data_IF_055682732898
#
_entry.id   IF_055682732898
#
_cell.length_a   1.000
_cell.length_b   1.000
_cell.length_c   1.000
_cell.angle_alpha   90.00
_cell.angle_beta   90.00
_cell.angle_gamma   90.00
#
_symmetry.space_group_name_H-M   'P 1'
#
loop_
_entity.id
_entity.type
_entity.pdbx_description
1 polymer ?
#
# COMPACT_ATOMS: atom_id res chain seq x y z
N UNK A 1 -12.38 -7.27 23.20
CA UNK A 1 -12.41 -7.93 22.00
C UNK A 1 -11.11 -8.25 21.65
N UNK A 2 -10.65 -9.22 20.47
CA UNK A 2 -9.04 -9.57 20.21
C UNK A 2 -8.62 -8.88 18.60
N UNK A 3 -8.37 -7.93 18.41
CA UNK A 3 -8.06 -7.08 16.90
C UNK A 3 -6.60 -7.64 16.57
N UNK A 4 -6.86 -7.76 14.92
CA UNK A 4 -5.90 -8.37 14.27
C UNK A 4 -5.85 -7.14 13.24
N UNK A 5 -4.14 -7.21 13.12
CA UNK A 5 -3.80 -5.43 11.96
C UNK A 5 -2.81 -6.34 11.29
N UNK A 6 -2.88 -6.40 9.97
CA UNK A 6 -2.30 -7.24 9.01
C UNK A 6 -1.56 -6.15 8.10
N UNK A 7 0.03 -6.15 7.80
CA UNK A 7 0.46 -4.89 7.37
C UNK A 7 0.57 -3.68 7.95
N UNK A 8 0.98 -4.03 8.78
CA UNK A 8 0.48 -2.36 9.63
C UNK A 8 1.11 -1.11 9.33
N UNK A 9 2.20 -1.36 8.74
CA UNK A 9 3.65 -0.50 8.60
C UNK A 9 3.83 0.43 10.09
N UNK A 10 3.51 1.71 9.62
CA UNK A 10 3.44 2.76 10.53
C UNK A 10 2.37 2.95 11.31
N UNK A 11 0.97 2.46 10.83
CA UNK A 11 0.11 2.89 11.58
C UNK A 11 -0.71 1.41 12.37
N UNK A 12 -0.48 1.57 13.24
CA UNK A 12 -1.19 0.60 14.38
C UNK A 12 -1.73 0.94 15.44
N UNK A 13 -1.89 0.47 16.62
CA UNK A 13 -2.69 0.93 17.69
C UNK A 13 -2.17 -0.18 18.89
N UNK A 14 -1.94 -0.14 19.90
CA UNK A 14 -1.60 -1.38 21.05
C UNK A 14 -2.11 -1.73 21.36
N UNK A 15 -3.44 -1.44 21.21
CA UNK A 15 -4.48 -2.50 21.79
C UNK A 15 -4.98 -3.73 21.02
N UNK A 16 -4.00 -3.83 19.52
CA UNK A 16 -3.86 -4.68 18.10
C UNK A 16 -3.30 -5.59 18.92
N UNK A 17 -3.13 -6.73 18.13
CA UNK A 17 -2.28 -7.53 18.22
C UNK A 17 -1.60 -7.11 16.59
N UNK A 18 -0.42 -6.64 15.81
CA UNK A 18 -0.17 -5.70 14.62
C UNK A 18 0.95 -6.92 14.13
N UNK A 19 0.92 -6.50 12.61
CA UNK A 19 2.07 -7.63 12.04
C UNK A 19 2.08 -7.00 10.71
N UNK A 20 3.47 -7.19 10.59
CA UNK A 20 4.64 -6.53 9.28
C UNK A 20 5.30 -7.16 9.42
N UNK A 21 6.18 -7.24 8.05
CA UNK A 21 7.22 -7.96 7.26
C UNK A 21 8.28 -6.92 8.08
N UNK A 22 8.42 -6.12 8.44
CA UNK A 22 9.08 -4.76 8.79
C UNK A 22 9.24 -4.66 10.82
N UNK A 23 9.70 -4.80 11.49
CA UNK A 23 9.42 -4.01 12.53
C UNK A 23 9.39 -2.89 12.60
N UNK A 24 8.26 -1.86 12.59
CA UNK A 24 8.24 -0.16 12.60
C UNK A 24 8.44 0.06 14.06
N UNK A 25 8.29 -0.80 15.50
CA UNK A 25 7.90 -0.52 16.95
C UNK A 25 7.62 -1.54 17.18
N UNK A 26 8.36 -2.14 18.43
CA UNK A 26 7.94 -3.20 19.57
C UNK A 26 7.21 -3.69 19.61
N UNK A 27 5.63 -3.18 19.44
CA UNK A 27 4.35 -3.53 19.49
C UNK A 27 4.04 -3.99 17.74
N UNK A 28 4.94 -4.25 16.95
CA UNK A 28 4.87 -5.02 15.36
C UNK A 28 5.38 -6.32 15.64
N UNK A 29 4.80 -7.10 15.16
CA UNK A 29 5.17 -8.74 15.07
C UNK A 29 5.87 -9.06 13.71
N UNK A 30 7.29 -9.26 13.96
CA UNK A 30 7.19 -9.56 12.46
C UNK A 30 6.93 -10.77 11.89
N UNK A 31 6.24 -10.73 10.78
CA UNK A 31 6.00 -11.94 9.96
C UNK A 31 5.78 -11.71 8.43
N UNK A 32 5.59 -12.87 7.66
CA UNK A 32 5.86 -12.82 6.23
C UNK A 32 4.50 -13.31 5.85
N UNK A 33 3.24 -12.53 5.61
CA UNK A 33 1.69 -13.04 5.28
C UNK A 33 1.75 -13.54 4.28
N UNK A 34 3.05 -14.01 3.27
CA UNK A 34 2.73 -14.96 2.28
C UNK A 34 2.95 -15.73 2.49
N UNK A 35 2.93 -16.18 3.86
CA UNK A 35 3.75 -17.53 4.15
C UNK A 35 2.19 -18.15 4.67
N UNK A 36 1.29 -17.34 5.21
CA UNK A 36 0.14 -17.18 5.80
C UNK A 36 0.26 -16.35 7.10
N UNK A 37 -0.95 -16.42 7.98
CA UNK A 37 -1.07 -15.89 9.79
C UNK A 37 -1.39 -16.93 10.55
N UNK A 38 0.28 -16.67 11.40
CA UNK A 38 0.25 -17.21 12.22
C UNK A 38 -0.23 -17.34 13.25
N UNK A 39 -1.27 -17.57 13.47
CA UNK A 39 -2.43 -17.52 14.85
C UNK A 39 -2.88 -18.79 14.32
N UNK A 40 -4.00 -19.38 15.31
CA UNK A 40 -4.74 -20.42 14.96
C UNK A 40 -6.41 -19.63 14.79
N UNK A 41 -6.95 -20.61 13.85
CA UNK A 41 -8.15 -20.68 14.01
C UNK A 41 -9.17 -19.81 14.69
N UNK A 42 -10.01 -19.20 14.78
CA UNK A 42 -11.38 -18.71 15.53
C UNK A 42 -10.52 -17.74 16.50
N UNK A 43 -9.32 -17.22 16.26
CA UNK A 43 -8.82 -16.59 17.37
C UNK A 43 -9.03 -14.55 17.81
N UNK A 44 -9.80 -14.14 16.45
CA UNK A 44 -9.67 -13.23 16.35
C UNK A 44 -11.04 -12.59 16.30
N UNK A 45 -11.91 -11.79 17.24
CA UNK A 45 -13.27 -10.75 16.63
C UNK A 45 -13.01 -10.15 15.58
N UNK A 46 -11.66 -9.46 15.29
CA UNK A 46 -12.13 -8.27 13.92
C UNK A 46 -10.44 -8.48 13.43
N UNK A 47 -10.95 -9.06 11.94
CA UNK A 47 -9.36 -8.40 11.45
C UNK A 47 -9.43 -7.54 10.06
N UNK A 48 -8.39 -6.66 10.31
CA UNK A 48 -8.50 -5.50 9.28
C UNK A 48 -6.96 -5.73 8.75
N UNK A 49 -6.36 -5.33 7.76
CA UNK A 49 -5.60 -4.54 6.46
C UNK A 49 -5.94 -3.50 5.46
N UNK A 50 -5.34 -2.54 5.96
CA UNK A 50 -4.72 -1.51 4.65
C UNK A 50 -4.02 -1.34 4.13
N UNK A 51 -3.93 -1.31 2.55
CA UNK A 51 -3.29 -0.98 1.72
C UNK A 51 -2.09 -2.18 1.29
N UNK A 52 -2.69 -3.48 1.85
CA UNK A 52 -1.77 -5.04 1.69
C UNK A 52 -2.19 -5.56 0.64
N UNK A 53 -3.51 -6.50 0.28
CA UNK A 53 -4.01 -6.61 -0.45
C UNK A 53 -4.02 -6.83 -2.04
N UNK A 54 -3.42 -5.66 -2.78
CA UNK A 54 -3.10 -5.27 -3.83
C UNK A 54 -1.96 -6.21 -4.70
N UNK A 55 -1.07 -6.09 -3.04
CA UNK A 55 -0.19 -6.39 -2.91
C UNK A 55 0.50 -7.80 -3.64
N UNK A 56 -1.14 -8.64 -3.81
CA UNK A 56 -0.56 -10.41 -3.55
C UNK A 56 -1.62 -10.27 -5.13
N UNK A 57 -0.90 -11.33 -5.96
CA UNK A 57 -1.67 -11.77 -7.12
C UNK A 57 -2.67 -12.53 -7.00
N UNK A 58 -3.93 -12.64 -7.94
CA UNK A 58 -5.57 -12.81 -7.61
C UNK A 58 -5.33 -14.36 -6.42
N UNK A 59 -4.36 -15.47 -7.08
CA UNK A 59 -4.57 -16.57 -6.63
C UNK A 59 -4.19 -16.63 -4.84
N UNK A 60 -2.97 -15.72 -4.64
CA UNK A 60 -2.20 -15.28 -3.38
C UNK A 60 -3.40 -14.53 -2.50
N UNK A 61 -4.06 -13.84 -3.45
CA UNK A 61 -4.96 -12.20 -2.41
C UNK A 61 -5.95 -13.91 -1.85
N UNK A 62 -6.57 -14.47 -2.64
CA UNK A 62 -7.82 -15.32 -2.18
C UNK A 62 -7.33 -16.87 -1.31
N UNK A 63 -5.99 -17.03 -1.39
CA UNK A 63 -5.18 -17.59 -0.10
C UNK A 63 -5.27 -17.19 1.19
N UNK A 64 -4.84 -15.82 0.91
CA UNK A 64 -4.71 -14.51 2.34
C UNK A 64 -6.00 -14.55 2.68
N UNK A 65 -6.99 -14.00 2.46
CA UNK A 65 -8.52 -13.98 2.54
C UNK A 65 -8.53 -15.33 2.90
N UNK A 66 -8.71 -16.30 2.52
CA UNK A 66 -9.17 -17.36 3.12
C UNK A 66 -8.28 -17.60 4.58
N UNK A 67 -6.99 -17.18 4.90
CA UNK A 67 -6.61 -17.01 6.00
C UNK A 67 -7.30 -16.39 7.30
N UNK A 68 -7.65 -15.08 6.76
CA UNK A 68 -8.35 -14.26 7.20
C UNK A 68 -9.43 -14.75 8.13
N UNK A 69 -10.49 -15.43 7.21
CA UNK A 69 -11.61 -16.09 7.67
C UNK A 69 -10.81 -17.35 8.46
N UNK A 70 -10.33 -17.80 8.10
CA UNK A 70 -9.44 -18.91 9.00
C UNK A 70 -9.36 -18.46 10.74
N UNK A 71 -8.74 -17.49 10.91
CA UNK A 71 -8.33 -17.12 12.12
C UNK A 71 -9.82 -15.82 12.82
N UNK A 72 -10.27 -15.52 12.06
CA UNK A 72 -11.76 -14.90 12.62
C UNK A 72 -12.55 -16.01 13.26
N UNK A 73 -13.25 -15.49 14.61
CA UNK A 73 -14.42 -16.22 14.93
C UNK A 73 -15.37 -16.10 14.32
N UNK A 74 -16.49 -17.36 14.35
CA UNK A 74 -18.11 -16.58 14.30
C UNK A 74 -18.35 -15.62 14.68
N UNK A 75 -18.98 -14.82 14.01
CA UNK A 75 -19.63 -13.81 14.05
C UNK A 75 -18.66 -12.66 13.89
N UNK A 76 -17.62 -13.08 13.59
CA UNK A 76 -16.15 -11.46 12.90
C UNK A 76 -15.81 -10.95 12.01
N UNK A 77 -15.49 -10.12 12.44
CA UNK A 77 -15.47 -8.64 11.49
C UNK A 77 -14.29 -8.41 10.60
N UNK A 78 -14.23 -8.88 9.11
CA UNK A 78 -13.23 -8.57 8.34
C UNK A 78 -13.72 -7.33 7.96
N UNK A 79 -12.50 -5.97 8.10
CA UNK A 79 -12.52 -4.70 7.46
C UNK A 79 -11.22 -5.03 6.32
N UNK A 80 -11.73 -4.10 5.15
CA UNK A 80 -10.36 -3.70 3.95
C UNK A 80 -10.60 -2.60 3.69
N UNK A 81 -9.14 -1.88 3.64
CA UNK A 81 -9.12 -0.63 3.04
C UNK A 81 -7.72 -0.88 1.75
N UNK A 82 -8.17 -0.24 0.89
CA UNK A 82 -7.24 -0.46 0.00
C UNK A 82 -7.38 0.26 -1.57
N UNK A 83 -6.37 0.30 -2.25
CA UNK A 83 -6.54 2.08 -3.56
C UNK A 83 -8.27 1.84 -4.51
N UNK A 84 -9.00 2.34 -4.43
CA UNK A 84 -9.87 2.22 -4.89
C UNK A 84 -10.08 2.74 -6.80
N UNK A 85 -10.12 1.20 -7.34
CA UNK A 85 -10.06 1.30 -8.83
C UNK A 85 -10.74 1.77 -9.38
N UNK A 86 -12.13 1.63 -9.33
CA UNK A 86 -13.65 2.13 -9.35
C UNK A 86 -13.18 3.86 -9.61
N UNK A 87 -12.73 4.66 -7.98
CA UNK A 87 -12.83 6.34 -8.14
C UNK A 87 -11.78 6.44 -9.10
N UNK A 88 -10.33 5.56 -9.29
CA UNK A 88 -9.48 5.94 -9.96
C UNK A 88 -9.99 5.97 -11.53
N UNK A 89 -10.74 4.84 -11.90
CA UNK A 89 -11.48 4.96 -13.51
C UNK A 89 -12.23 5.92 -13.52
N UNK A 90 -13.06 6.44 -13.17
CA UNK A 90 -14.38 7.07 -12.88
C UNK A 90 -13.49 8.76 -12.98
N UNK A 91 -12.19 9.31 -12.38
CA UNK A 91 -11.77 10.07 -12.08
C UNK A 91 -10.80 10.12 -13.21
N UNK A 92 -9.68 9.26 -14.01
CA UNK A 92 -9.12 9.52 -14.91
C UNK A 92 -10.22 9.58 -16.67
N UNK A 93 -11.19 9.30 -16.73
CA UNK A 93 -12.27 9.23 -17.49
C UNK A 93 -12.73 10.75 -18.31
N UNK A 94 -13.29 11.53 -16.41
CA UNK A 94 -13.50 12.88 -16.16
C UNK A 94 -12.44 13.25 -16.90
N UNK A 95 -11.32 13.46 -16.10
CA UNK A 95 -10.12 13.64 -16.92
C UNK A 95 -9.55 13.98 -18.02
N UNK A 96 -10.06 12.88 -19.09
CA UNK A 96 -9.66 12.51 -20.48
C UNK A 96 -10.53 13.40 -21.08
N UNK A 97 -11.62 13.58 -20.50
CA UNK A 97 -13.09 14.25 -21.15
C UNK A 97 -12.61 15.71 -21.11
N UNK A 98 -12.63 15.86 -20.03
CA UNK A 98 -11.92 17.86 -20.22
C UNK A 98 -10.48 17.71 -20.61
N UNK A 99 -9.49 16.98 -20.71
CA UNK A 99 -8.44 17.33 -21.76
C UNK A 99 -8.61 17.36 -23.15
N UNK A 100 -9.90 16.84 -23.62
CA UNK A 100 -9.94 16.90 -25.02
C UNK A 100 -10.69 18.27 -25.29
N UNK A 101 -11.26 18.37 -24.13
CA UNK A 101 -12.09 19.58 -24.59
C UNK A 101 -11.37 20.78 -24.26
N UNK A 102 -10.11 20.88 -24.22
CA UNK A 102 -8.88 21.48 -24.18
C UNK A 102 -8.69 22.54 -22.59
N UNK A 103 -9.11 21.92 -21.46
CA UNK A 103 -9.30 22.23 -20.06
C UNK A 103 -7.41 22.11 -19.66
N UNK A 104 -6.47 23.23 -19.57
CA UNK A 104 -5.22 22.76 -19.39
C UNK A 104 -5.11 22.73 -18.09
N UNK A 105 -5.87 22.94 -16.76
CA UNK A 105 -5.55 21.98 -15.50
C UNK A 105 -6.09 20.88 -15.87
N UNK A 106 -7.06 20.05 -16.20
CA UNK A 106 -7.39 19.02 -16.39
C UNK A 106 -6.81 18.17 -17.36
N UNK A 107 -5.82 18.36 -18.52
CA UNK A 107 -4.50 17.78 -18.74
C UNK A 107 -3.50 17.65 -17.85
N UNK A 108 -3.26 17.83 -16.87
CA UNK A 108 -2.48 18.09 -15.71
C UNK A 108 -3.32 16.73 -15.04
N UNK A 109 -4.32 17.03 -14.58
CA UNK A 109 -4.96 15.83 -13.62
C UNK A 109 -5.06 14.50 -15.11
N UNK A 110 -5.34 14.96 -15.85
CA UNK A 110 -4.65 13.55 -16.58
C UNK A 110 -4.11 12.53 -16.53
N UNK A 111 -2.57 13.37 -16.63
CA UNK A 111 -1.15 12.94 -16.52
C UNK A 111 -1.44 12.18 -15.16
N UNK A 112 -1.68 12.81 -14.30
CA UNK A 112 -1.37 12.60 -12.78
C UNK A 112 -2.43 10.85 -12.65
N UNK A 113 -3.80 11.28 -13.20
CA UNK A 113 -4.61 9.63 -13.22
C UNK A 113 -4.17 8.47 -14.30
N UNK A 114 -3.28 9.24 -15.17
CA UNK A 114 -2.50 8.16 -15.70
C UNK A 114 -1.47 7.10 -14.95
N UNK A 115 -0.77 8.10 -14.38
CA UNK A 115 0.39 7.40 -13.52
C UNK A 115 -0.15 6.76 -12.50
N UNK A 116 -1.52 7.38 -11.52
CA UNK A 116 -2.35 6.88 -10.80
C UNK A 116 -2.59 5.52 -10.98
N UNK A 117 -3.27 5.40 -12.03
CA UNK A 117 -3.91 4.14 -12.47
C UNK A 117 -2.77 3.04 -13.06
N UNK A 118 -1.44 3.59 -14.03
CA UNK A 118 -0.64 2.19 -14.20
C UNK A 118 0.30 2.73 -13.58
N UNK A 119 1.11 3.84 -13.06
CA UNK A 119 2.20 3.01 -12.79
C UNK A 119 2.42 2.46 -11.51
N UNK A 120 1.82 2.44 -10.40
CA UNK A 120 1.42 1.19 -9.71
C UNK A 120 1.42 0.14 -10.18
N UNK A 121 1.08 -0.62 -11.32
CA UNK A 121 1.01 -1.64 -11.38
C UNK A 121 2.24 -2.13 -12.90
N UNK A 122 2.97 -1.17 -12.99
CA UNK A 122 4.08 -1.86 -14.16
C UNK A 122 5.23 -0.87 -14.16
N UNK A 123 5.43 -0.15 -13.14
CA UNK A 123 6.83 0.19 -12.48
C UNK A 123 7.93 -0.75 -12.36
N UNK A 124 9.32 -0.46 -12.57
CA UNK A 124 9.96 -1.14 -12.50
C UNK A 124 11.23 -0.79 -11.33
N UNK A 125 11.00 0.47 -10.49
CA UNK A 125 11.86 0.80 -10.15
C UNK A 125 10.79 1.67 -8.86
N UNK A 126 11.60 1.95 -7.73
CA UNK A 126 11.20 2.45 -6.60
C UNK A 126 10.66 3.93 -7.04
N UNK A 127 9.50 4.22 -6.60
CA UNK A 127 8.62 5.47 -6.66
C UNK A 127 8.06 5.52 -8.13
N UNK A 128 8.71 4.53 -8.98
CA UNK A 128 7.89 4.76 -10.56
C UNK A 128 8.37 6.11 -11.14
N UNK A 129 7.22 6.67 -12.20
CA UNK A 129 7.00 7.81 -12.32
C UNK A 129 6.16 8.60 -11.38
N UNK A 130 5.26 7.98 -10.79
CA UNK A 130 4.73 8.90 -9.51
C UNK A 130 5.31 9.94 -9.10
N UNK A 131 6.89 9.17 -8.69
CA UNK A 131 8.13 9.97 -7.92
C UNK A 131 8.68 10.71 -8.21
N UNK A 132 8.79 10.83 -9.82
CA UNK A 132 9.39 11.57 -10.58
C UNK A 132 8.40 13.06 -10.86
N UNK A 133 7.24 12.85 -11.20
CA UNK A 133 5.84 13.61 -11.00
C UNK A 133 6.40 14.70 -9.56
N UNK A 134 5.59 14.07 -8.70
CA UNK A 134 5.82 14.92 -7.29
C UNK A 134 7.49 15.37 -7.29
N UNK A 135 8.43 15.34 -7.86
CA UNK A 135 9.41 15.91 -7.58
C UNK A 135 9.73 17.50 -9.03
N UNK A 136 8.72 17.62 -9.69
CA UNK A 136 8.79 18.74 -10.15
C UNK A 136 8.10 19.65 -9.24
N UNK A 137 9.22 21.36 -9.60
CA UNK A 137 8.60 22.70 -8.69
C UNK A 137 8.35 23.37 -9.49
N UNK A 138 7.33 23.97 -9.41
CA UNK A 138 5.82 23.62 -8.54
C UNK A 138 5.41 22.23 -9.08
N UNK A 139 4.78 21.92 -8.59
CA UNK A 139 3.88 20.48 -8.72
C UNK A 139 2.55 21.34 -9.64
N UNK A 140 2.15 21.00 -11.13
CA UNK A 140 1.42 21.03 -11.90
C UNK A 140 0.32 21.19 -11.54
N UNK A 141 -0.53 20.28 -10.78
CA UNK A 141 -1.87 20.30 -10.13
C UNK A 141 -1.42 20.03 -9.11
N UNK A 142 -1.13 20.78 -7.99
CA UNK A 142 -0.50 20.31 -6.42
C UNK A 142 -2.01 20.12 -5.75
N UNK A 143 -2.83 20.72 -6.03
CA UNK A 143 -3.99 20.79 -5.07
C UNK A 143 -4.88 19.44 -5.29
N UNK A 144 -4.86 18.74 -6.67
CA UNK A 144 -5.44 17.60 -6.96
C UNK A 144 -4.86 16.20 -6.73
N UNK A 145 -3.21 16.74 -7.07
CA UNK A 145 -2.65 15.22 -5.91
C UNK A 145 -2.17 15.70 -5.13
N UNK A 146 -2.58 16.57 -4.01
CA UNK A 146 -3.04 16.51 -2.87
C UNK A 146 -4.13 15.70 -1.85
N UNK A 147 -5.51 15.87 -3.09
CA UNK A 147 -6.67 15.83 -2.97
C UNK A 147 -6.56 13.80 -2.48
N UNK A 148 -5.78 13.95 -4.21
CA UNK A 148 -5.97 12.35 -4.11
C UNK A 148 -5.49 11.45 -3.25
N UNK A 149 -3.96 11.70 -2.85
CA UNK A 149 -3.08 10.89 -1.89
C UNK A 149 -3.52 11.46 -0.87
N UNK A 150 -4.30 12.49 0.14
CA UNK A 150 -4.32 13.10 0.90
C UNK A 150 -3.00 13.58 1.74
N UNK A 151 -2.11 12.90 3.28
CA UNK A 151 -1.41 13.23 4.39
C UNK A 151 -0.12 12.89 3.56
N UNK A 152 -0.13 11.66 2.79
CA UNK A 152 1.13 10.86 2.26
C UNK A 152 1.96 11.78 1.18
N UNK A 153 1.33 12.45 0.05
CA UNK A 153 2.03 12.97 -0.59
C UNK A 153 2.04 14.42 -0.53
N UNK A 154 2.10 15.07 0.97
CA UNK A 154 2.35 16.02 1.23
C UNK A 154 4.08 15.52 2.04
N UNK A 155 4.18 14.86 2.86
CA UNK A 155 4.93 14.22 3.54
C UNK A 155 6.28 13.55 2.37
N UNK A 156 5.46 12.94 1.53
CA UNK A 156 6.58 12.89 0.30
C UNK A 156 7.53 14.05 -0.37
N UNK A 157 6.44 15.29 -0.85
CA UNK A 157 6.78 15.95 -1.26
C UNK A 157 7.70 17.19 -0.22
N UNK A 158 7.32 17.14 0.95
CA UNK A 158 8.21 18.06 2.10
C UNK A 158 9.47 17.23 2.21
N UNK A 159 9.57 15.79 2.02
CA UNK A 159 10.38 15.42 2.66
C UNK A 159 11.85 15.46 1.23
N UNK A 160 11.05 15.19 -0.01
CA UNK A 160 11.89 15.80 -1.47
C UNK A 160 12.23 16.97 -1.58
N UNK A 161 11.54 18.09 -0.74
CA UNK A 161 12.24 19.97 -0.16
C UNK A 161 13.30 19.80 -0.11
N UNK A 162 13.06 19.35 1.35
CA UNK A 162 14.03 19.81 2.43
C UNK A 162 15.12 18.43 2.45
N UNK A 163 15.55 17.83 1.58
CA UNK A 163 16.38 16.95 0.50
C UNK A 163 17.08 18.08 -0.42
N UNK A 164 16.51 18.71 -0.92
CA UNK A 164 16.96 19.60 -2.32
C UNK A 164 17.76 20.74 -1.35
N UNK A 165 16.63 21.60 -0.01
CA UNK A 165 17.59 22.69 0.36
C UNK A 165 18.17 21.85 1.58
N UNK A 166 19.55 22.14 1.45
CA UNK A 166 20.34 21.46 2.20
C UNK A 166 20.75 21.85 3.57
N UNK A 167 20.07 20.02 4.36
CA UNK A 167 20.05 19.56 4.95
C UNK A 167 21.81 18.50 5.03
N UNK A 168 22.63 19.17 5.80
CA UNK A 168 23.59 18.31 5.97
C UNK A 168 23.41 16.83 6.22
N UNK A 169 23.51 15.27 5.20
CA UNK A 169 23.69 14.38 5.27
C UNK A 169 23.89 14.27 6.80
N UNK A 170 23.18 13.51 8.36
CA UNK A 170 23.41 13.17 9.02
C UNK A 170 24.90 12.14 9.17
N UNK A 171 25.48 12.36 9.63
CA UNK A 171 26.73 11.77 9.89
C UNK A 171 26.36 10.33 9.33
N UNK A 172 27.40 9.38 8.59
CA UNK A 172 26.86 7.98 8.79
C UNK A 172 26.93 7.55 10.01
N UNK A 173 26.38 7.32 11.07
CA UNK A 173 26.35 6.13 12.03
C UNK A 173 27.73 5.11 11.36
N UNK A 174 28.63 5.31 12.54
CA UNK A 174 29.94 4.34 12.56
C UNK A 174 29.53 2.95 11.62
N UNK A 175 29.33 3.19 10.47
CA UNK A 175 28.79 1.64 9.62
C UNK A 175 29.60 0.66 10.39
N UNK A 176 29.16 -0.06 10.76
CA UNK A 176 29.19 -1.85 11.43
C UNK A 176 30.78 -2.52 10.59
N UNK A 177 32.01 -2.44 10.41
CA UNK A 177 32.78 -3.07 9.56
C UNK A 177 32.37 -4.10 8.96
N UNK A 178 31.46 -5.16 9.55
CA UNK A 178 30.76 -6.36 8.96
C UNK A 178 29.59 -6.08 7.75
N UNK A 179 29.33 -4.57 7.75
CA UNK A 179 27.83 -4.06 6.90
C UNK A 179 28.84 -3.44 5.67
N UNK A 180 30.07 -2.86 5.67
CA UNK A 180 30.95 -2.24 4.63
C UNK A 180 31.44 -3.91 4.09
N UNK A 181 31.91 -4.71 4.64
CA UNK A 181 32.30 -6.56 3.98
C UNK A 181 31.18 -7.03 3.12
N UNK A 182 30.09 -6.91 3.85
CA UNK A 182 28.79 -7.52 2.84
C UNK A 182 28.09 -6.70 2.49
N UNK A 183 28.35 -5.08 1.95
CA UNK A 183 27.83 -4.32 1.16
C UNK A 183 29.21 -4.74 0.33
N UNK A 184 30.55 -4.83 -0.03
CA UNK A 184 31.00 -4.97 -1.09
C UNK A 184 31.06 -6.53 -2.06
N UNK A 185 31.18 -7.65 -1.06
CA UNK A 185 30.53 -9.13 -1.58
C UNK A 185 29.41 -8.72 -2.36
N UNK A 186 28.50 -8.30 -1.79
CA UNK A 186 26.79 -7.80 -2.40
C UNK A 186 27.29 -6.82 -3.85
N UNK A 187 28.26 -5.91 -3.90
CA UNK A 187 28.87 -5.41 -5.03
C UNK A 187 29.68 -6.51 -5.97
N UNK A 188 30.38 -7.07 -5.22
CA UNK A 188 30.94 -8.13 -6.07
C UNK A 188 30.36 -9.07 -6.76
N UNK A 189 29.64 -9.47 -5.74
CA UNK A 189 28.40 -10.55 -6.54
C UNK A 189 27.50 -9.80 -7.52
N UNK A 190 27.21 -8.39 -7.42
CA UNK A 190 26.18 -8.29 -8.73
C UNK A 190 27.33 -7.91 -10.40
N UNK A 191 28.11 -7.71 -9.99
CA UNK A 191 29.09 -7.32 -11.28
C UNK A 191 29.43 -8.48 -11.73
N UNK A 192 29.59 -9.47 -10.71
CA UNK A 192 30.06 -10.92 -11.54
C UNK A 192 28.91 -11.25 -11.94
N UNK A 193 27.60 -11.40 -11.53
CA UNK A 193 25.99 -11.68 -12.15
C UNK A 193 26.19 -10.57 -13.45
N UNK A 194 26.26 -9.61 -13.59
CA UNK A 194 26.08 -8.87 -14.77
C UNK A 194 26.80 -8.65 -15.90
N UNK A 195 28.19 -9.00 -15.49
CA UNK A 195 29.31 -10.15 -16.56
C UNK A 195 28.73 -11.51 -17.19
N UNK A 196 28.08 -12.19 -15.92
CA UNK A 196 27.99 -13.48 -16.73
C UNK A 196 26.57 -13.63 -17.53
N UNK A 197 25.70 -12.72 -16.71
CA UNK A 197 24.28 -12.66 -17.82
C UNK A 197 24.32 -11.80 -19.41
N UNK A 198 25.62 -10.74 -19.33
CA UNK A 198 25.07 -9.51 -19.72
C UNK A 198 24.20 -8.66 -19.70
N UNK A 199 24.16 -7.50 -20.35
CA UNK A 199 23.24 -6.41 -19.85
C UNK A 199 22.07 -6.42 -19.99
N UNK A 200 21.60 -7.41 -21.06
CA UNK A 200 19.96 -7.54 -21.68
C UNK A 200 19.45 -8.49 -20.09
N UNK A 201 20.44 -9.62 -19.75
CA UNK A 201 19.37 -10.72 -19.08
C UNK A 201 19.83 -10.09 -17.73
N UNK A 202 20.89 -9.25 -17.26
CA UNK A 202 20.72 -8.39 -16.14
C UNK A 202 19.95 -7.69 -15.78
N UNK A 203 19.16 -6.83 -16.67
CA UNK A 203 18.27 -6.02 -16.14
C UNK A 203 16.74 -6.99 -16.15
N UNK A 204 16.79 -7.93 -17.19
CA UNK A 204 15.48 -8.73 -16.66
C UNK A 204 15.97 -8.82 -15.44
N UNK A 205 16.72 -9.84 -14.28
CA UNK A 205 17.21 -10.12 -13.59
C UNK A 205 16.47 -8.99 -12.50
N UNK A 206 16.84 -7.62 -12.84
CA UNK A 206 16.55 -6.52 -11.98
C UNK A 206 14.99 -6.36 -11.88
N UNK A 207 14.51 -6.33 -13.14
CA UNK A 207 13.23 -6.20 -13.14
C UNK A 207 11.93 -7.11 -12.40
N UNK A 208 12.70 -8.49 -12.41
CA UNK A 208 12.19 -9.36 -12.03
C UNK A 208 12.62 -9.13 -10.60
N UNK A 209 13.55 -8.66 -10.07
CA UNK A 209 13.43 -9.09 -8.44
C UNK A 209 12.69 -7.85 -8.09
N UNK A 210 12.62 -7.02 -8.80
CA UNK A 210 12.17 -5.65 -8.41
C UNK A 210 10.34 -6.25 -8.20
N UNK A 211 9.75 -6.44 -8.80
CA UNK A 211 8.34 -6.99 -9.49
C UNK A 211 7.88 -8.06 -8.56
N UNK A 212 8.81 -8.84 -7.77
CA UNK A 212 8.21 -9.64 -6.58
C UNK A 212 8.74 -8.95 -5.47
N UNK A 213 9.02 -7.76 -5.02
CA UNK A 213 9.18 -6.98 -3.80
C UNK A 213 7.31 -6.56 -4.13
N UNK A 214 6.82 -5.84 -2.58
CA UNK A 214 6.17 -5.45 -2.22
C UNK A 214 5.32 -3.98 -2.49
N UNK A 215 6.55 -3.15 -3.23
CA UNK A 215 6.19 -2.06 -3.93
C UNK A 215 4.85 -2.18 -5.11
N UNK A 216 4.93 -3.17 -5.53
CA UNK A 216 4.50 -3.56 -7.17
C UNK A 216 2.71 -3.76 -6.87
N UNK A 217 1.85 -3.20 -6.92
CA UNK A 217 0.04 -3.40 -7.45
C UNK A 217 -0.30 -4.93 -7.95
N UNK A 218 -0.14 -5.73 -7.87
CA UNK A 218 -0.39 -7.09 -8.40
C UNK A 218 -1.97 -7.20 -9.04
N UNK A 219 -2.87 -6.68 -8.49
CA UNK A 219 -4.42 -6.38 -8.23
C UNK A 219 -4.47 -5.14 -7.78
N UNK A 220 -5.84 -4.94 -8.54
CA UNK A 220 -6.78 -3.39 -8.12
C UNK A 220 -8.50 -3.89 -7.57
N UNK A 221 -8.68 -3.73 -6.98
CA UNK A 221 -10.23 -3.89 -6.82
C UNK A 221 -11.24 -2.93 -6.45
N UNK A 222 -12.50 -2.85 -7.22
CA UNK A 222 -13.48 -2.29 -6.89
C UNK A 222 -14.40 -2.61 -6.02
N UNK A 223 -15.74 -1.86 -5.95
CA UNK A 223 -16.41 -2.32 -4.94
C UNK A 223 -16.89 -3.81 -5.30
N UNK A 224 -17.16 -4.44 -6.48
CA UNK A 224 -17.60 -5.80 -6.99
C UNK A 224 -16.90 -6.61 -6.89
N UNK A 225 -15.32 -6.81 -7.42
CA UNK A 225 -14.70 -7.65 -7.62
C UNK A 225 -14.11 -7.54 -5.89
N UNK A 226 -14.01 -6.79 -4.85
CA UNK A 226 -13.88 -7.22 -3.41
C UNK A 226 -14.49 -7.48 -2.56
N UNK A 227 -16.28 -7.71 -3.06
CA UNK A 227 -17.20 -8.11 -2.29
C UNK A 227 -17.41 -9.49 -2.99
N UNK A 228 -16.92 -9.89 -4.14
CA UNK A 228 -16.77 -11.41 -4.79
C UNK A 228 -15.73 -11.97 -4.28
N UNK A 229 -14.71 -11.74 -3.85
CA UNK A 229 -13.78 -12.46 -3.15
C UNK A 229 -13.80 -12.62 -2.00
N UNK A 230 -14.55 -11.83 -1.40
CA UNK A 230 -15.24 -11.96 0.05
C UNK A 230 -16.37 -13.26 0.29
N UNK A 231 -17.29 -13.04 -0.65
CA UNK A 231 -18.12 -13.95 -0.90
C UNK A 231 -17.14 -15.20 -1.28
N UNK A 232 -16.63 -15.44 -2.36
CA UNK A 232 -16.16 -16.62 -2.39
C UNK A 232 -15.07 -17.04 -1.92
N UNK A 233 -15.02 -16.84 -0.63
CA UNK A 233 -13.77 -17.16 0.71
C UNK A 233 -15.31 -17.54 1.83
N UNK A 234 -16.29 -17.43 2.01
CA UNK A 234 -17.47 -17.63 2.55
C UNK A 234 -17.85 -16.47 3.09
N UNK A 235 -17.39 -15.42 3.69
CA UNK A 235 -17.58 -13.99 4.54
C UNK A 235 -19.04 -13.30 3.77
N UNK A 236 -20.29 -13.35 4.75
CA UNK A 236 -21.63 -12.42 4.37
C UNK A 236 -21.37 -11.34 4.47
N UNK A 237 -22.48 -10.56 3.89
CA UNK A 237 -22.99 -9.18 3.79
C UNK A 237 -21.70 -8.48 3.54
N UNK A 238 -20.84 -8.52 2.49
CA UNK A 238 -19.72 -7.28 2.42
C UNK A 238 -20.90 -5.95 1.70
N UNK A 239 -20.16 -4.82 2.12
CA UNK A 239 -21.14 -3.76 2.79
C UNK A 239 -20.08 -2.90 2.48
N UNK A 240 -20.43 -1.77 1.61
CA UNK A 240 -19.09 -0.68 1.45
C UNK A 240 -19.29 0.40 3.07
N UNK A 241 -18.60 0.86 3.42
CA UNK A 241 -18.17 1.65 4.26
C UNK A 241 -16.98 3.06 4.21
N UNK A 242 -17.29 3.77 4.58
CA UNK A 242 -16.54 5.24 4.89
C UNK A 242 -15.41 5.20 6.11
N UNK A 243 -14.37 5.65 6.14
CA UNK A 243 -13.37 5.70 6.76
C UNK A 243 -13.22 5.46 8.54
N UNK A 244 -14.61 6.17 8.57
CA UNK A 244 -15.47 6.46 10.05
C UNK A 244 -16.44 5.63 10.17
N UNK A 245 -17.08 4.97 9.64
CA UNK A 245 -18.48 4.20 9.74
C UNK A 245 -17.82 2.64 9.89
N UNK A 246 -18.38 2.08 10.97
CA UNK A 246 -17.57 0.84 11.31
C UNK A 246 -18.53 0.09 12.38
N UNK A 247 -18.71 -1.22 12.12
CA UNK A 247 -19.46 -2.45 13.01
C UNK A 247 -18.50 -2.67 14.43
N UNK A 248 -17.47 -2.18 13.92
CA UNK A 248 -16.61 -2.36 14.96
C UNK A 248 -16.49 -1.58 15.83
N UNK A 249 -16.19 -1.46 17.53
CA UNK A 249 -16.71 -0.34 18.43
C UNK A 249 -15.52 0.28 18.74
N UNK A 250 -15.63 1.48 18.97
CA UNK A 250 -14.49 2.40 19.26
C UNK A 250 -13.82 2.45 17.68
N UNK A 251 -14.36 2.52 16.74
CA UNK A 251 -13.45 2.06 15.28
C UNK A 251 -12.32 3.69 15.34
N UNK A 252 -13.28 4.73 15.24
CA UNK A 252 -12.69 6.47 15.25
C UNK A 252 -11.44 6.00 16.02
N UNK A 253 -11.60 5.75 17.45
CA UNK A 253 -10.58 6.04 18.16
C UNK A 253 -9.33 5.29 17.87
N UNK A 254 -9.35 4.28 17.23
CA UNK A 254 -8.29 3.50 17.16
C UNK A 254 -7.38 4.14 15.98
N UNK A 255 -7.88 5.31 15.26
CA UNK A 255 -6.89 6.34 14.24
C UNK A 255 -6.40 5.42 13.67
N UNK A 256 -6.90 4.58 12.77
CA UNK A 256 -6.59 3.65 11.64
C UNK A 256 -6.35 4.21 10.37
N UNK A 257 -7.97 4.64 9.78
CA UNK A 257 -8.30 4.95 8.74
C UNK A 257 -7.72 6.73 8.67
N UNK A 258 -8.12 7.12 9.68
CA UNK A 258 -8.12 8.36 10.01
C UNK A 258 -7.21 8.91 10.96
N UNK A 259 -6.82 10.32 10.49
CA UNK A 259 -5.56 11.12 11.79
C UNK A 259 -6.37 11.09 12.86
N UNK A 260 -5.41 11.87 13.86
CA UNK A 260 -6.29 12.18 15.43
C UNK A 260 -6.78 13.79 14.96
N UNK A 261 -7.03 14.07 14.08
CA UNK A 261 -7.55 15.26 14.29
C UNK A 261 -9.15 14.97 13.16
N UNK A 262 -9.43 13.76 12.48
CA UNK A 262 -10.47 13.26 12.08
C UNK A 262 -10.19 13.32 10.57
N UNK A 263 -9.23 13.72 10.63
CA UNK A 263 -8.75 13.63 8.81
C UNK A 263 -9.03 12.44 8.02
N UNK A 264 -9.09 12.03 6.66
CA UNK A 264 -8.69 10.69 6.32
C UNK A 264 -7.64 10.37 5.98
N UNK A 265 -6.88 9.48 6.04
CA UNK A 265 -5.70 8.70 6.03
C UNK A 265 -5.15 8.76 4.47
N UNK A 266 -6.30 8.01 3.80
CA UNK A 266 -5.85 7.69 2.51
C UNK A 266 -7.06 7.83 2.02
N UNK A 267 -7.40 9.05 0.71
CA UNK A 267 -8.77 10.11 0.38
C UNK A 267 -9.15 8.76 -0.56
N UNK A 268 -8.39 8.13 -1.45
CA UNK A 268 -8.16 7.62 -2.41
C UNK A 268 -8.64 6.38 -2.25
N UNK A 269 -8.65 5.66 -0.80
CA UNK A 269 -9.24 4.21 -0.31
C UNK A 269 -10.89 3.54 -0.72
N UNK A 270 -10.90 2.37 -0.59
CA UNK A 270 -12.17 1.74 -0.97
C UNK A 270 -12.42 1.08 0.64
N UNK A 271 -12.90 0.87 1.18
CA UNK A 271 -13.53 0.66 2.30
C UNK A 271 -14.63 -0.22 2.43
N UNK A 272 -14.60 -1.74 3.19
CA UNK A 272 -15.20 -2.93 3.13
C UNK A 272 -15.35 -3.63 4.10
N UNK A 273 -16.85 -4.06 5.03
CA UNK A 273 -17.15 -4.75 5.59
C UNK A 273 -17.54 -5.92 5.74
N UNK A 274 -17.21 -7.18 6.11
CA UNK A 274 -17.94 -8.22 5.89
C UNK A 274 -17.87 -9.17 7.48
N UNK A 275 -18.30 -10.45 7.24
CA UNK A 275 -18.67 -11.26 8.44
C UNK A 275 -18.47 -12.85 8.40
N UNK A 276 -17.85 -13.26 9.01
CA UNK A 276 -17.67 -14.67 9.26
C UNK A 276 -19.00 -15.08 10.00
N UNK A 277 -19.46 -16.04 9.32
CA UNK A 277 -20.88 -16.96 10.10
C UNK A 277 -19.95 -17.81 10.65
#
# INVERSE_FOLDING_TARGET
>A
MKYLNLGCGKRFHPDWTNIDIIASSPHVQVHDLSKGIPFPADTFDVVYHSHLLEHFKRDAALRFTQECYRVLKSGGIIRVALPDLECIARTYLKALERALEGDDEWKCNYEWMVLELYDQTVRERTGGALLEYLKQDPIPNEAFVYERLGGEARQIVQALRNKTVGQDNPRPRKCDFLYRVRYFLRCVRANLIRRLLGERDYRALQIGRFRIQGEVHQWMYDRYSLAQLLKQVGFQHPQLVGPTESRIPGWKDYNLDTDPDGTVYKTDSLYMEAFKL
#
